data_IF_352835555019
#
_entry.id   IF_352835555019
#
_cell.length_a   1.000
_cell.length_b   1.000
_cell.length_c   1.000
_cell.angle_alpha   90.00
_cell.angle_beta   90.00
_cell.angle_gamma   90.00
#
_symmetry.space_group_name_H-M   'P 1'
#
loop_
_entity.id
_entity.type
_entity.pdbx_description
1 polymer ?
#
# COMPACT_ATOMS: atom_id res chain seq x y z
N UNK A 1 19.00 19.14 31.35
CA UNK A 1 17.68 18.98 30.20
C UNK A 1 16.64 18.85 30.57
N UNK A 2 15.60 19.78 30.53
CA UNK A 2 14.52 19.04 31.27
C UNK A 2 13.74 18.69 29.73
N UNK A 3 12.97 17.36 29.95
CA UNK A 3 12.14 16.30 29.48
C UNK A 3 10.96 17.87 28.70
N UNK A 4 10.98 17.76 27.56
CA UNK A 4 9.63 17.81 26.33
C UNK A 4 8.38 17.35 27.10
N UNK A 5 7.58 18.30 27.92
CA UNK A 5 6.04 17.50 28.06
C UNK A 5 5.47 18.33 26.71
N UNK A 6 4.79 17.60 26.36
CA UNK A 6 3.59 17.82 25.08
C UNK A 6 2.47 17.99 25.89
N UNK A 7 1.93 18.92 25.62
CA UNK A 7 0.77 19.18 26.09
C UNK A 7 -0.61 18.13 25.63
N UNK A 8 -1.44 17.54 26.30
CA UNK A 8 -2.63 16.79 26.01
C UNK A 8 -3.43 17.76 25.07
N UNK A 9 -4.24 17.52 23.98
CA UNK A 9 -5.12 18.06 23.04
C UNK A 9 -6.53 17.96 24.17
N UNK A 10 -7.07 19.30 25.16
CA UNK A 10 -8.20 19.21 25.32
C UNK A 10 -9.08 19.77 24.50
N UNK A 11 -9.80 18.99 23.77
CA UNK A 11 -10.95 19.59 22.62
C UNK A 11 -11.42 18.35 21.94
N UNK A 12 -12.67 18.55 21.74
CA UNK A 12 -13.34 17.16 20.57
C UNK A 12 -12.66 17.42 19.46
N UNK A 13 -11.41 17.17 19.20
CA UNK A 13 -10.66 17.64 17.84
C UNK A 13 -11.47 16.57 16.98
N UNK A 14 -11.97 17.56 15.85
CA UNK A 14 -12.76 16.75 14.53
C UNK A 14 -11.65 16.09 14.24
N UNK A 15 -11.43 14.52 14.01
CA UNK A 15 -10.72 13.87 13.63
C UNK A 15 -10.67 14.64 12.25
N UNK A 16 -9.72 15.46 11.62
CA UNK A 16 -9.58 15.38 9.99
C UNK A 16 -8.97 13.94 9.69
N UNK A 17 -10.34 13.76 8.30
CA UNK A 17 -10.31 12.35 8.01
C UNK A 17 -9.09 12.53 6.24
N UNK A 18 -8.74 11.84 6.28
CA UNK A 18 -7.65 12.13 4.61
C UNK A 18 -9.24 12.09 3.94
N UNK A 19 -9.02 12.92 2.72
CA UNK A 19 -9.85 12.66 2.07
C UNK A 19 -10.08 11.67 0.81
N UNK A 20 -11.18 10.53 1.15
CA UNK A 20 -11.15 9.64 0.25
C UNK A 20 -11.27 9.82 -1.26
N UNK A 21 -9.92 8.72 -1.52
CA UNK A 21 -9.96 8.97 -3.56
C UNK A 21 -11.31 7.96 -3.98
N UNK A 22 -11.81 8.69 -4.79
CA UNK A 22 -13.38 7.94 -5.44
C UNK A 22 -12.80 6.73 -6.23
N UNK A 23 -13.81 5.71 -6.35
CA UNK A 23 -13.54 4.89 -7.03
C UNK A 23 -14.18 4.93 -8.83
N UNK A 24 -14.98 6.09 -8.85
CA UNK A 24 -16.66 6.09 -9.48
C UNK A 24 -16.99 5.09 -9.59
N UNK A 25 -18.01 4.46 -10.40
CA UNK A 25 -18.92 3.78 -11.12
C UNK A 25 -18.64 2.64 -10.73
N UNK A 26 -18.46 1.58 -9.50
CA UNK A 26 -18.17 0.16 -9.77
C UNK A 26 -19.37 -0.76 -9.91
N UNK A 27 -19.10 -1.65 -10.86
CA UNK A 27 -20.15 -2.87 -10.99
C UNK A 27 -20.22 -4.14 -10.10
N UNK A 28 -21.29 -3.95 -8.85
CA UNK A 28 -21.01 -5.60 -7.96
C UNK A 28 -21.02 -6.76 -9.30
N UNK A 29 -20.28 -7.29 -8.31
CA UNK A 29 -20.45 -8.75 -9.06
C UNK A 29 -19.94 -10.54 -7.83
N UNK A 30 -19.91 -11.56 -8.34
CA UNK A 30 -19.41 -12.02 -7.82
C UNK A 30 -18.17 -13.29 -8.40
N UNK A 31 -17.31 -12.99 -7.53
CA UNK A 31 -15.83 -13.92 -8.44
C UNK A 31 -16.34 -15.35 -8.58
N UNK A 32 -15.55 -15.96 -9.52
CA UNK A 32 -15.86 -16.98 -9.73
C UNK A 32 -14.31 -17.76 -10.15
N UNK A 33 -13.15 -17.21 -10.58
CA UNK A 33 -12.08 -17.81 -10.39
C UNK A 33 -10.85 -16.67 -10.88
N UNK A 34 -9.75 -17.50 -10.70
CA UNK A 34 -8.61 -16.59 -11.36
C UNK A 34 -8.18 -17.51 -12.39
N UNK A 35 -7.57 -16.99 -13.57
CA UNK A 35 -7.44 -18.00 -14.84
C UNK A 35 -6.10 -17.42 -14.96
N UNK A 36 -5.39 -16.44 -14.65
CA UNK A 36 -3.77 -16.37 -14.25
C UNK A 36 -3.52 -14.89 -13.62
N UNK A 37 -1.93 -14.29 -13.58
CA UNK A 37 -1.96 -13.49 -12.63
C UNK A 37 -2.29 -12.14 -12.91
N UNK A 38 -3.01 -11.77 -13.88
CA UNK A 38 -3.48 -10.57 -14.25
C UNK A 38 -5.18 -11.03 -15.22
N UNK A 39 -6.07 -11.96 -14.80
CA UNK A 39 -6.91 -12.13 -15.25
C UNK A 39 -7.91 -13.26 -14.91
N UNK A 40 -9.36 -12.88 -13.98
CA UNK A 40 -10.11 -13.33 -13.66
C UNK A 40 -11.78 -13.72 -13.95
N UNK A 41 -12.60 -14.49 -14.05
CA UNK A 41 -13.95 -14.19 -13.84
C UNK A 41 -14.82 -14.06 -12.89
N UNK A 42 -15.60 -13.36 -13.59
CA UNK A 42 -16.29 -13.05 -12.30
C UNK A 42 -17.91 -12.59 -13.11
N UNK A 43 -18.85 -12.64 -12.29
CA UNK A 43 -20.52 -12.67 -12.32
C UNK A 43 -20.40 -11.31 -12.05
N UNK A 44 -20.91 -10.92 -13.16
CA UNK A 44 -21.60 -9.34 -13.26
C UNK A 44 -23.16 -9.13 -13.83
N UNK A 45 -23.79 -9.13 -12.92
CA UNK A 45 -25.56 -8.65 -13.41
C UNK A 45 -25.84 -10.74 -14.38
N UNK A 46 -25.05 -11.66 -13.70
CA UNK A 46 -25.51 -13.09 -13.67
C UNK A 46 -24.69 -13.50 -14.97
N UNK A 47 -23.69 -12.68 -15.71
CA UNK A 47 -23.25 -12.95 -16.88
C UNK A 47 -21.41 -13.02 -16.28
N UNK A 48 -20.91 -14.29 -16.86
CA UNK A 48 -19.56 -14.44 -16.86
C UNK A 48 -18.96 -13.44 -17.68
N UNK A 49 -18.15 -12.71 -16.64
CA UNK A 49 -16.94 -11.84 -17.62
C UNK A 49 -15.46 -11.92 -17.21
N UNK A 50 -14.73 -11.70 -18.27
CA UNK A 50 -13.24 -11.46 -18.09
C UNK A 50 -12.99 -10.31 -17.26
N UNK A 51 -12.21 -10.17 -16.47
CA UNK A 51 -11.47 -8.83 -15.98
C UNK A 51 -10.37 -8.83 -15.91
N UNK A 52 -9.48 -7.89 -15.91
CA UNK A 52 -8.16 -7.78 -15.48
C UNK A 52 -8.06 -7.66 -13.97
N UNK A 53 -7.16 -8.41 -13.63
CA UNK A 53 -6.39 -8.17 -12.28
C UNK A 53 -5.39 -7.07 -12.01
N UNK A 54 -5.12 -6.31 -11.53
CA UNK A 54 -4.29 -4.96 -11.32
C UNK A 54 -2.98 -5.05 -10.20
N UNK A 55 -3.03 -6.24 -10.05
CA UNK A 55 -1.77 -6.69 -8.65
C UNK A 55 -1.07 -8.14 -9.20
N UNK A 56 -0.08 -8.29 -9.20
CA UNK A 56 0.20 -9.00 -9.32
C UNK A 56 0.57 -10.01 -7.93
N UNK A 57 0.45 -9.90 -7.51
CA UNK A 57 -0.16 -10.13 -6.02
C UNK A 57 -0.45 -11.66 -5.81
N UNK A 58 -0.36 -13.05 -4.80
CA UNK A 58 -1.09 -14.02 -4.83
C UNK A 58 -2.43 -14.19 -4.51
N UNK A 59 -2.95 -13.15 -3.60
CA UNK A 59 -4.34 -12.80 -3.49
C UNK A 59 -5.46 -14.32 -2.87
N UNK A 60 -4.61 -15.29 -2.53
CA UNK A 60 -5.19 -16.30 -2.41
C UNK A 60 -5.92 -16.27 -1.14
N UNK A 61 -6.09 -15.63 -0.12
CA UNK A 61 -7.13 -15.30 0.98
C UNK A 61 -8.37 -14.26 0.63
N UNK A 62 -7.94 -13.55 -0.84
CA UNK A 62 -8.59 -12.89 -1.07
C UNK A 62 -9.77 -13.23 -1.87
N UNK A 63 -9.55 -13.94 -2.85
CA UNK A 63 -9.90 -14.44 -4.05
C UNK A 63 -10.34 -16.12 -4.25
N UNK A 64 -11.50 -15.82 -3.64
CA UNK A 64 -11.66 -17.55 -3.26
C UNK A 64 -12.68 -17.23 -4.43
N UNK A 65 -13.66 -18.13 -4.96
CA UNK A 65 -15.06 -18.57 -5.57
C UNK A 65 -16.52 -17.76 -4.82
N UNK A 66 -17.11 -16.88 -5.15
CA UNK A 66 -18.32 -16.97 -4.85
C UNK A 66 -17.62 -15.18 -3.99
N UNK A 67 -16.91 -15.09 -3.59
CA UNK A 67 -16.44 -13.68 -3.14
C UNK A 67 -16.78 -12.37 -3.48
N UNK A 68 -17.76 -11.48 -3.12
CA UNK A 68 -18.39 -10.78 -3.29
C UNK A 68 -17.20 -9.59 -3.77
N UNK A 69 -17.62 -8.64 -4.86
CA UNK A 69 -16.57 -8.02 -5.43
C UNK A 69 -16.87 -6.89 -5.85
N UNK A 70 -16.04 -6.16 -6.69
CA UNK A 70 -16.04 -4.61 -7.37
C UNK A 70 -15.54 -4.32 -8.12
N UNK A 71 -16.49 -4.00 -9.74
CA UNK A 71 -15.14 -4.02 -11.19
C UNK A 71 -15.94 -2.88 -11.28
N UNK A 72 -14.20 -2.26 -11.68
CA UNK A 72 -14.31 -0.96 -12.65
C UNK A 72 -14.73 -0.85 -14.10
N UNK A 73 -15.49 -0.88 -14.55
CA UNK A 73 -16.14 -1.25 -16.02
C UNK A 73 -15.21 -0.66 -17.14
N UNK A 74 -14.59 -1.40 -17.91
CA UNK A 74 -14.19 -0.95 -19.46
C UNK A 74 -14.53 0.53 -19.61
N UNK A 75 -14.19 1.72 -20.26
CA UNK A 75 -14.49 2.93 -20.82
C UNK A 75 -15.46 2.32 -21.87
N UNK A 76 -16.61 3.07 -22.09
CA UNK A 76 -17.11 3.04 -23.67
C UNK A 76 -16.21 3.29 -24.60
N UNK A 77 -16.20 2.16 -25.88
CA UNK A 77 -15.69 2.10 -26.95
C UNK A 77 -14.28 1.57 -26.61
N UNK A 78 -13.54 1.17 -25.64
CA UNK A 78 -12.33 1.04 -25.48
C UNK A 78 -12.30 -0.61 -25.93
N UNK A 79 -10.70 -0.62 -27.00
CA UNK A 79 -10.34 -2.25 -27.46
C UNK A 79 -9.83 -2.76 -26.20
N UNK A 80 -10.57 -3.32 -25.41
CA UNK A 80 -10.35 -4.34 -24.62
C UNK A 80 -10.67 -5.96 -24.73
N UNK A 81 -10.29 -6.77 -24.74
CA UNK A 81 -10.76 -8.13 -24.00
C UNK A 81 -11.27 -8.37 -23.00
N UNK A 82 -10.84 -7.10 -21.89
CA UNK A 82 -11.62 -7.56 -20.50
C UNK A 82 -12.72 -6.49 -20.16
N UNK A 83 -13.96 -6.95 -19.78
CA UNK A 83 -14.92 -6.11 -18.95
C UNK A 83 -14.55 -4.91 -18.13
N UNK A 84 -13.49 -4.98 -17.46
CA UNK A 84 -13.23 -4.06 -16.86
C UNK A 84 -11.77 -4.41 -15.74
N UNK A 85 -11.67 -3.36 -14.84
CA UNK A 85 -10.53 -3.91 -13.59
C UNK A 85 -11.26 -4.51 -12.77
N UNK A 86 -10.95 -5.37 -12.05
CA UNK A 86 -10.96 -5.70 -10.17
C UNK A 86 -10.66 -4.79 -9.74
N UNK A 87 -11.48 -4.38 -8.99
CA UNK A 87 -11.21 -3.06 -8.03
C UNK A 87 -11.17 -3.68 -6.15
N UNK A 88 -12.70 -4.34 -5.63
CA UNK A 88 -12.51 -4.58 -4.82
C UNK A 88 -13.23 -6.08 -4.49
N UNK A 89 -12.52 -6.49 -3.41
CA UNK A 89 -13.06 -7.90 -2.81
C UNK A 89 -13.26 -7.37 -1.58
N UNK A 90 -14.88 -8.38 -0.91
CA UNK A 90 -14.91 -8.54 0.00
C UNK A 90 -14.45 -9.26 0.79
N UNK A 91 -14.02 -8.93 2.20
CA UNK A 91 -13.23 -10.37 2.79
C UNK A 91 -13.30 -9.64 4.31
N UNK A 92 -13.23 -10.89 4.84
CA UNK A 92 -14.27 -10.95 6.58
C UNK A 92 -14.81 -9.33 6.99
N UNK A 93 -15.92 -9.42 6.20
CA UNK A 93 -16.74 -8.24 6.45
C UNK A 93 -16.46 -6.96 6.68
N UNK A 94 -14.80 -7.34 5.71
CA UNK A 94 -14.42 -5.52 5.32
C UNK A 94 -14.77 -5.33 3.26
N UNK A 95 -13.92 -4.33 2.95
CA UNK A 95 -13.99 -4.38 1.30
C UNK A 95 -12.03 -4.37 1.57
N UNK A 96 -11.33 -5.02 0.26
CA UNK A 96 -10.17 -4.98 0.03
C UNK A 96 -9.96 -4.51 -0.84
N UNK A 97 -9.28 -2.95 -1.03
CA UNK A 97 -8.89 -2.96 -2.47
C UNK A 97 -7.91 -3.79 -3.14
N UNK A 98 -8.12 -4.38 -4.30
CA UNK A 98 -6.96 -4.82 -4.65
C UNK A 98 -6.39 -4.62 -6.07
N UNK A 99 -6.54 -3.24 -6.48
CA UNK A 99 -6.16 -2.38 -7.38
C UNK A 99 -4.64 -1.41 -6.37
N UNK A 100 -3.66 -2.19 -6.97
CA UNK A 100 -2.37 -1.81 -6.65
C UNK A 100 -2.05 -0.24 -7.00
N UNK A 101 -2.35 0.17 -8.23
CA UNK A 101 -2.52 1.72 -9.15
C UNK A 101 -2.95 2.98 -8.09
N UNK A 102 -4.09 2.54 -7.19
CA UNK A 102 -4.61 3.49 -6.32
C UNK A 102 -3.64 3.87 -5.04
N UNK A 103 -2.86 3.19 -4.53
CA UNK A 103 -2.25 3.34 -3.35
C UNK A 103 -1.53 4.70 -3.29
N UNK A 104 -0.60 5.00 -4.63
CA UNK A 104 -0.12 5.94 -5.00
C UNK A 104 -1.07 7.55 -4.84
N UNK A 105 -1.84 7.09 -5.60
CA UNK A 105 -3.36 8.28 -5.52
C UNK A 105 -3.60 8.54 -4.25
N UNK A 106 -4.22 7.11 -3.11
CA UNK A 106 -4.50 8.07 -1.79
C UNK A 106 -3.05 8.51 -0.92
N UNK A 107 -2.44 7.81 -1.33
CA UNK A 107 -1.01 8.57 -0.43
C UNK A 107 -0.45 10.29 -0.77
N UNK A 108 -0.75 10.45 -2.28
CA UNK A 108 -0.83 11.45 -3.08
C UNK A 108 -1.79 12.53 -2.34
N UNK A 109 -2.74 12.43 -2.28
CA UNK A 109 -4.35 12.99 -1.29
C UNK A 109 -4.31 13.00 -0.02
N UNK A 110 -3.74 12.32 0.45
CA UNK A 110 -3.83 12.89 1.96
C UNK A 110 -2.36 13.75 2.43
N UNK A 111 -1.32 13.37 1.81
CA UNK A 111 -0.22 14.49 1.47
C UNK A 111 -0.90 16.24 1.26
N UNK A 112 -1.37 16.19 0.22
CA UNK A 112 -2.12 17.34 -0.18
C UNK A 112 -3.39 17.91 0.69
N UNK A 113 -3.57 17.20 1.32
CA UNK A 113 -4.74 17.92 2.76
C UNK A 113 -3.55 17.92 3.44
N UNK A 114 -2.54 17.58 3.79
CA UNK A 114 -1.86 17.37 5.14
C UNK A 114 -1.70 16.54 5.72
N UNK A 115 -2.88 15.34 5.69
CA UNK A 115 -3.24 14.17 6.65
C UNK A 115 -2.03 13.48 7.26
N UNK A 116 -0.83 13.08 6.46
CA UNK A 116 -0.21 11.77 6.20
C UNK A 116 0.46 11.95 7.58
N UNK A 117 0.29 10.93 9.20
CA UNK A 117 0.70 11.20 10.34
C UNK A 117 2.27 11.22 10.52
N UNK A 118 2.97 11.41 10.68
CA UNK A 118 4.54 11.66 10.71
C UNK A 118 5.23 12.27 9.02
N UNK A 119 4.10 12.98 8.34
CA UNK A 119 5.08 13.33 7.03
C UNK A 119 4.22 14.63 7.04
N UNK A 120 4.10 15.20 8.28
CA UNK A 120 3.22 16.73 8.16
C UNK A 120 4.06 17.59 7.77
N UNK A 121 3.86 18.43 6.99
CA UNK A 121 4.17 19.39 5.99
C UNK A 121 5.15 19.20 4.63
N UNK A 122 4.92 17.74 4.32
CA UNK A 122 5.86 17.42 3.10
C UNK A 122 4.52 17.45 2.40
N UNK A 123 4.52 17.73 0.91
CA UNK A 123 3.69 17.96 -0.34
C UNK A 123 4.24 16.88 -1.18
N UNK A 124 3.18 16.93 -2.48
CA UNK A 124 3.80 16.33 -3.67
C UNK A 124 4.36 17.31 -4.62
N UNK A 125 5.49 17.24 -4.69
CA UNK A 125 6.52 18.02 -5.51
C UNK A 125 5.91 17.87 -7.51
N UNK A 126 6.35 16.30 -7.20
CA UNK A 126 6.57 15.50 -8.69
C UNK A 126 6.15 14.01 -8.71
N UNK A 127 5.35 13.31 -9.57
CA UNK A 127 5.24 12.01 -9.54
C UNK A 127 6.29 11.25 -10.65
N UNK A 128 6.36 9.66 -10.30
CA UNK A 128 7.09 8.87 -11.16
C UNK A 128 8.79 9.70 -11.29
N UNK A 129 9.00 10.02 -10.19
CA UNK A 129 10.72 10.63 -10.82
C UNK A 129 11.58 9.46 -11.08
N UNK A 130 12.11 9.65 -11.76
CA UNK A 130 13.72 8.88 -12.16
C UNK A 130 14.65 8.46 -11.78
N UNK A 131 15.09 8.26 -11.07
CA UNK A 131 16.85 7.91 -10.68
C UNK A 131 17.40 6.79 -10.99
N UNK A 132 18.29 7.28 -11.97
CA UNK A 132 18.99 6.38 -12.97
C UNK A 132 18.13 5.30 -13.73
N UNK A 133 18.19 4.16 -13.57
CA UNK A 133 17.27 3.17 -14.09
C UNK A 133 16.31 2.75 -13.29
N UNK A 134 15.81 3.30 -11.96
CA UNK A 134 14.69 2.90 -11.37
C UNK A 134 13.68 4.78 -11.71
N UNK A 135 12.01 4.05 -11.19
CA UNK A 135 11.57 5.38 -11.20
C UNK A 135 10.57 5.12 -9.98
N UNK A 136 10.47 6.50 -9.02
CA UNK A 136 10.60 5.79 -7.71
C UNK A 136 8.94 7.35 -8.20
N UNK A 137 7.97 6.41 -7.19
CA UNK A 137 6.35 7.10 -7.24
C UNK A 137 6.21 8.68 -6.99
N UNK A 138 6.93 9.60 -5.86
CA UNK A 138 6.79 10.63 -5.58
C UNK A 138 8.17 11.14 -5.52
N UNK A 139 8.50 12.70 -5.70
CA UNK A 139 9.39 13.38 -4.90
C UNK A 139 8.51 14.27 -4.11
N UNK A 140 8.71 14.32 -2.28
CA UNK A 140 7.76 15.02 -1.46
C UNK A 140 9.53 16.27 -1.49
N UNK A 141 8.33 17.43 -1.01
CA UNK A 141 8.89 18.90 -0.56
C UNK A 141 8.37 18.93 0.96
N UNK A 142 9.39 19.90 1.24
CA UNK A 142 8.69 20.45 2.75
C UNK A 142 9.82 21.99 2.57
N UNK A 143 10.05 22.95 2.76
CA UNK A 143 10.37 23.79 2.99
C UNK A 143 11.94 23.45 1.57
N UNK A 144 13.09 23.74 2.24
CA UNK A 144 13.83 23.40 0.95
C UNK A 144 14.71 21.96 1.18
N UNK A 145 13.69 20.79 1.75
CA UNK A 145 14.50 19.43 1.62
C UNK A 145 13.31 18.79 0.55
N UNK A 146 14.28 17.89 0.36
CA UNK A 146 13.55 16.94 -0.63
C UNK A 146 13.48 15.64 -0.73
N UNK A 147 12.66 14.96 0.06
CA UNK A 147 12.52 13.31 -0.49
C UNK A 147 12.12 12.53 -1.69
N UNK A 148 13.12 11.40 -1.53
CA UNK A 148 12.34 10.58 -2.66
C UNK A 148 10.88 9.72 -1.75
N UNK A 149 10.05 9.40 -2.16
CA UNK A 149 8.71 8.45 -1.75
C UNK A 149 8.36 7.25 -3.17
N UNK A 150 8.60 6.14 -2.14
CA UNK A 150 7.95 4.75 -2.72
C UNK A 150 6.69 4.51 -2.30
N UNK A 151 5.84 4.29 -2.63
CA UNK A 151 4.50 3.45 -2.19
C UNK A 151 4.13 1.69 -2.37
N UNK A 152 3.90 1.01 -1.26
CA UNK A 152 3.75 -0.30 -1.49
C UNK A 152 2.38 -0.57 -1.35
N UNK A 153 1.81 -1.34 -2.11
CA UNK A 153 0.29 -1.59 -1.60
C UNK A 153 0.49 -2.96 -1.12
N UNK A 154 -0.54 -3.21 0.12
CA UNK A 154 -0.21 -4.00 0.92
C UNK A 154 -1.43 -4.68 1.18
N UNK A 155 -2.04 -5.65 0.92
CA UNK A 155 -3.19 -6.33 1.15
C UNK A 155 -3.40 -8.04 2.09
N UNK A 156 -2.13 -8.45 2.17
CA UNK A 156 -2.00 -9.39 2.94
C UNK A 156 -1.62 -8.74 4.48
N UNK A 157 -2.93 -9.91 5.11
CA UNK A 157 -2.91 -9.34 7.09
C UNK A 157 -3.27 -10.76 7.50
N UNK A 158 -2.22 -11.20 8.43
CA UNK A 158 -2.55 -12.43 8.58
C UNK A 158 -2.71 -12.30 10.71
N UNK A 159 -3.37 -12.77 11.51
CA UNK A 159 -3.95 -11.98 12.62
C UNK A 159 -3.22 -10.66 12.84
N UNK A 160 -4.25 -9.82 12.25
CA UNK A 160 -3.48 -8.07 12.29
C UNK A 160 -2.42 -7.82 12.32
N UNK A 161 -1.45 -8.80 11.99
CA UNK A 161 0.03 -8.38 11.03
C UNK A 161 0.14 -8.21 9.47
N UNK A 162 0.41 -6.87 9.45
CA UNK A 162 0.42 -6.89 7.65
C UNK A 162 1.70 -7.39 7.19
N UNK A 163 1.88 -8.06 6.05
CA UNK A 163 3.03 -8.60 5.52
C UNK A 163 3.37 -8.14 3.99
N UNK A 164 4.26 -7.72 3.69
CA UNK A 164 4.94 -7.42 2.21
C UNK A 164 6.15 -7.74 2.14
N UNK A 165 6.60 -8.74 0.71
CA UNK A 165 5.40 -8.37 0.32
C UNK A 165 4.67 -9.99 0.31
N UNK A 166 4.23 -10.65 -0.76
CA UNK A 166 2.49 -11.44 -0.94
C UNK A 166 3.50 -12.50 -1.64
N UNK A 167 4.52 -12.31 -2.26
CA UNK A 167 5.52 -12.84 -3.19
C UNK A 167 6.66 -12.33 -3.35
N UNK A 168 7.99 -13.31 -3.84
CA UNK A 168 9.34 -12.25 -4.08
C UNK A 168 8.95 -11.33 -4.95
N UNK A 169 10.17 -10.31 -4.90
CA UNK A 169 9.95 -8.69 -5.27
C UNK A 169 11.45 -8.50 -5.66
N UNK A 170 12.17 -8.55 -6.67
CA UNK A 170 13.20 -8.09 -6.94
C UNK A 170 13.25 -6.65 -7.05
N UNK A 171 12.23 -6.31 -8.36
CA UNK A 171 12.05 -4.64 -7.82
C UNK A 171 11.99 -3.74 -6.61
N UNK A 172 11.17 -4.51 -5.72
CA UNK A 172 11.01 -3.73 -4.80
C UNK A 172 12.04 -3.91 -3.73
N UNK A 173 12.99 -4.77 -3.87
CA UNK A 173 14.47 -4.88 -3.34
C UNK A 173 15.55 -3.94 -4.00
N UNK A 174 15.55 -3.71 -4.91
CA UNK A 174 16.39 -2.98 -5.83
C UNK A 174 15.64 -1.05 -5.24
N UNK A 175 14.99 -1.22 -4.93
CA UNK A 175 14.28 0.22 -4.70
C UNK A 175 14.90 0.35 -3.38
N UNK A 176 14.68 -0.47 -2.10
CA UNK A 176 15.06 0.11 -0.96
C UNK A 176 16.61 0.12 -1.12
N UNK A 177 17.18 -0.86 -1.85
CA UNK A 177 18.78 -0.55 -1.79
C UNK A 177 19.39 1.01 -2.53
N UNK A 178 18.44 1.48 -3.21
CA UNK A 178 18.61 2.43 -3.83
C UNK A 178 18.39 3.67 -2.85
N UNK A 179 17.35 3.79 -1.92
CA UNK A 179 16.77 4.89 -1.31
C UNK A 179 17.78 4.53 0.10
N UNK A 180 17.80 3.22 0.49
CA UNK A 180 19.49 3.20 1.34
C UNK A 180 19.98 3.77 1.04
N UNK A 181 20.71 3.79 0.07
CA UNK A 181 21.94 4.15 -0.41
C UNK A 181 21.53 6.06 -0.66
N UNK A 182 20.84 6.29 -1.39
CA UNK A 182 20.56 7.84 -1.23
C UNK A 182 20.69 8.60 0.77
N UNK A 183 20.03 7.79 1.04
CA UNK A 183 19.78 8.06 2.62
C UNK A 183 21.22 8.25 3.41
N UNK A 184 22.13 7.31 3.36
CA UNK A 184 23.61 6.97 3.55
C UNK A 184 24.36 8.32 3.03
N UNK A 185 23.68 8.90 1.88
CA UNK A 185 24.57 9.91 1.03
C UNK A 185 23.77 11.48 1.98
N UNK A 186 23.12 11.38 2.60
CA UNK A 186 22.34 12.71 3.21
C UNK A 186 21.01 13.09 2.55
N UNK A 187 20.53 12.17 1.58
CA UNK A 187 19.15 12.42 0.79
C UNK A 187 18.19 12.00 1.74
N UNK A 188 16.97 13.02 1.73
CA UNK A 188 16.06 12.23 2.54
C UNK A 188 15.22 10.79 1.60
N UNK A 189 14.81 9.95 2.10
CA UNK A 189 13.89 8.94 1.59
C UNK A 189 12.77 8.48 2.30
N UNK A 190 11.57 8.39 2.10
CA UNK A 190 10.90 7.55 3.23
C UNK A 190 10.01 6.50 2.17
N UNK A 191 9.65 5.35 2.78
CA UNK A 191 8.46 4.23 1.94
C UNK A 191 7.19 3.87 2.86
N UNK A 192 6.71 4.32 2.15
CA UNK A 192 5.29 4.09 2.76
C UNK A 192 4.24 2.74 2.24
N UNK A 193 4.07 2.55 2.98
CA UNK A 193 3.36 1.14 3.02
C UNK A 193 1.81 1.07 3.58
N UNK A 194 0.73 1.16 2.14
CA UNK A 194 -0.30 1.51 2.46
C UNK A 194 -1.36 0.05 2.81
N UNK A 195 -1.60 -0.04 3.93
CA UNK A 195 -2.49 -1.43 4.40
C UNK A 195 -3.66 -1.43 3.88
N UNK A 196 -4.54 -2.17 2.73
CA UNK A 196 -5.59 -1.81 1.99
C UNK A 196 -6.70 -2.26 3.04
N UNK A 197 -6.33 -2.69 4.35
CA UNK A 197 -7.04 -3.34 5.50
C UNK A 197 -7.25 -2.84 6.89
N UNK A 198 -8.44 -2.51 7.14
CA UNK A 198 -8.44 -2.05 8.35
C UNK A 198 -8.15 -2.22 9.68
N UNK A 199 -8.36 -4.17 9.94
CA UNK A 199 -7.69 -4.70 10.92
C UNK A 199 -6.10 -5.42 11.19
N UNK A 200 -5.12 -4.43 9.98
CA UNK A 200 -3.81 -4.71 10.15
C UNK A 200 -3.42 -3.47 12.12
N UNK A 201 -2.95 -4.41 12.66
CA UNK A 201 -2.31 -3.66 13.87
C UNK A 201 -1.23 -2.75 13.94
N UNK A 202 0.28 -4.06 13.18
CA UNK A 202 1.65 -3.74 12.74
C UNK A 202 1.32 -3.87 11.20
N UNK A 203 3.15 -4.06 10.57
CA UNK A 203 3.39 -4.39 9.15
C UNK A 203 4.75 -5.31 9.50
N UNK A 204 4.90 -5.92 8.94
CA UNK A 204 6.09 -6.74 9.24
C UNK A 204 6.28 -7.21 7.66
N UNK A 205 8.18 -6.90 7.22
CA UNK A 205 8.54 -7.42 5.97
C UNK A 205 8.21 -8.84 6.01
N UNK A 206 8.35 -9.64 5.01
CA UNK A 206 7.83 -11.20 4.97
C UNK A 206 9.06 -11.31 4.51
N UNK A 207 9.53 -12.21 5.57
CA UNK A 207 10.96 -13.03 5.62
C UNK A 207 10.93 -13.80 4.85
N UNK A 208 9.66 -14.81 5.50
CA UNK A 208 9.27 -16.44 4.57
C UNK A 208 9.41 -15.67 3.47
N UNK A 209 8.55 -14.91 2.79
CA UNK A 209 8.37 -14.96 1.33
C UNK A 209 9.41 -14.24 0.48
N UNK A 210 10.42 -13.19 1.11
CA UNK A 210 11.00 -12.72 0.38
C UNK A 210 12.14 -12.02 1.75
N UNK A 211 13.08 -13.09 1.96
CA UNK A 211 14.51 -12.36 2.93
C UNK A 211 15.27 -11.39 2.54
N UNK A 212 15.15 -10.98 1.00
CA UNK A 212 16.24 -10.03 0.18
C UNK A 212 15.30 -8.79 0.52
N UNK A 213 14.05 -8.96 0.26
CA UNK A 213 13.33 -7.03 0.44
C UNK A 213 13.60 -7.19 2.29
N UNK A 214 13.40 -8.20 2.95
CA UNK A 214 13.13 -8.26 4.92
C UNK A 214 14.29 -7.00 4.74
N UNK A 215 15.69 -8.15 4.23
CA UNK A 215 16.73 -7.39 4.78
C UNK A 215 16.96 -6.09 4.46
N UNK A 216 16.91 -5.66 3.16
CA UNK A 216 17.42 -4.47 2.73
C UNK A 216 16.30 -3.61 3.37
N UNK A 217 15.26 -3.85 3.81
CA UNK A 217 14.58 -2.66 4.76
C UNK A 217 14.69 -2.53 6.17
N UNK A 218 15.47 -3.42 6.40
CA UNK A 218 16.83 -3.84 7.26
C UNK A 218 17.91 -2.39 7.08
N UNK A 219 18.65 -2.55 6.08
CA UNK A 219 19.98 -1.53 5.89
C UNK A 219 19.42 -0.28 5.48
N UNK A 220 17.82 -0.22 5.05
CA UNK A 220 17.69 1.06 4.29
C UNK A 220 17.23 1.72 6.05
N UNK A 221 16.62 1.01 6.66
CA UNK A 221 15.94 1.89 7.74
C UNK A 221 17.08 2.47 8.80
N UNK A 222 18.05 1.51 8.82
CA UNK A 222 19.46 1.46 9.38
C UNK A 222 20.43 2.47 8.69
N UNK A 223 19.90 3.07 7.32
CA UNK A 223 20.87 3.53 6.85
C UNK A 223 19.62 5.66 6.80
N UNK A 224 18.58 5.60 7.31
CA UNK A 224 17.98 6.47 7.14
C UNK A 224 16.63 6.67 6.84
N UNK A 225 16.32 5.73 6.13
CA UNK A 225 15.34 5.99 4.99
C UNK A 225 13.73 5.46 6.03
N UNK A 226 13.12 6.42 6.47
CA UNK A 226 11.62 6.21 6.90
C UNK A 226 11.00 5.73 6.49
N UNK A 227 10.44 4.72 7.22
CA UNK A 227 9.66 3.48 6.79
C UNK A 227 8.07 3.97 7.36
N UNK A 228 7.03 3.77 6.75
CA UNK A 228 5.29 4.03 7.29
C UNK A 228 5.13 3.31 6.82
N UNK A 229 3.59 3.10 7.87
CA UNK A 229 2.70 2.17 7.23
C UNK A 229 1.48 2.82 7.98
N UNK A 230 0.34 2.66 6.96
CA UNK A 230 -1.01 3.14 7.37
C UNK A 230 -1.86 2.32 6.67
N UNK A 231 -3.03 1.83 7.50
CA UNK A 231 -4.21 1.49 6.93
C UNK A 231 -5.02 2.08 6.52
N UNK A 232 -5.98 1.40 5.42
CA UNK A 232 -7.12 2.43 4.50
C UNK A 232 -8.39 2.33 5.44
N UNK A 233 -9.48 2.67 4.96
CA UNK A 233 -11.15 2.97 5.19
C UNK A 233 -11.18 2.32 3.93
N UNK A 234 -11.56 1.09 3.36
CA UNK A 234 -12.31 0.98 1.70
C UNK A 234 -13.51 0.79 2.00
N UNK A 235 -14.33 1.45 1.14
CA UNK A 235 -16.18 1.16 0.82
C UNK A 235 -15.79 1.36 -1.20
N UNK A 236 -17.08 0.88 -1.46
CA UNK A 236 -17.45 1.02 -2.86
C UNK A 236 -17.44 2.33 -3.28
N UNK A 237 -17.46 3.27 -2.07
CA UNK A 237 -17.45 4.81 -3.06
C UNK A 237 -15.77 5.29 -3.11
N UNK A 238 -14.67 4.91 -2.13
CA UNK A 238 -13.49 5.51 -2.24
C UNK A 238 -12.52 4.54 -1.26
N UNK A 239 -11.44 4.57 -1.38
CA UNK A 239 -10.18 4.95 -0.21
C UNK A 239 -9.89 5.70 0.25
N UNK A 240 -9.33 6.02 1.29
CA UNK A 240 -9.03 6.55 2.03
C UNK A 240 -7.80 6.19 3.04
N UNK A 241 -6.57 7.15 3.44
CA UNK A 241 -5.52 6.90 4.53
C UNK A 241 -6.56 6.86 5.92
N UNK A 242 -6.00 5.54 6.61
CA UNK A 242 -6.84 6.14 8.12
C UNK A 242 -5.32 6.09 8.92
N UNK A 243 -5.24 5.02 9.97
CA UNK A 243 -4.38 5.25 10.95
C UNK A 243 -2.92 4.84 10.79
N UNK A 244 -1.86 5.58 11.27
CA UNK A 244 -0.66 4.74 11.67
C UNK A 244 -0.61 3.98 12.10
N UNK A 245 0.29 2.45 11.39
CA UNK A 245 0.43 1.57 12.43
C UNK A 245 2.31 1.24 11.93
N UNK A 246 2.65 0.56 13.55
CA UNK A 246 4.08 0.75 13.99
C UNK A 246 4.42 -0.54 12.26
N UNK A 247 6.08 0.12 12.11
CA UNK A 247 6.83 -0.86 11.05
C UNK A 247 7.59 -1.30 12.23
N UNK A 248 7.81 -3.24 11.96
CA UNK A 248 8.25 -3.77 12.56
C UNK A 248 9.48 -4.64 11.94
N UNK A 249 10.77 -4.30 11.86
CA UNK A 249 11.33 -4.95 11.12
C UNK A 249 12.31 -6.06 11.76
N UNK A 250 11.95 -7.10 12.63
CA UNK A 250 12.16 -8.02 13.42
C UNK A 250 13.48 -7.84 13.84
N UNK A 251 14.32 -8.06 14.93
CA UNK A 251 15.69 -8.42 15.49
C UNK A 251 16.54 -9.50 14.39
N UNK A 252 17.84 -9.66 14.05
CA UNK A 252 18.36 -10.53 13.37
C UNK A 252 17.97 -12.20 14.08
N UNK A 253 17.76 -12.73 13.34
CA UNK A 253 16.85 -14.16 14.21
C UNK A 253 18.66 -14.57 14.83
N UNK A 254 17.55 -15.01 16.13
CA UNK A 254 18.66 -15.47 17.22
C UNK A 254 18.92 -16.93 16.47
N UNK A 255 19.84 -17.34 16.24
CA UNK A 255 20.92 -18.95 16.10
C UNK A 255 19.47 -19.45 17.40
N UNK A 256 18.53 -20.33 16.61
CA UNK A 256 17.60 -21.05 17.85
C UNK A 256 18.37 -22.01 19.13
N UNK A 257 18.31 -22.14 19.55
CA UNK A 257 18.58 -23.06 20.50
C UNK A 257 18.20 -24.03 20.22
N UNK A 258 18.14 -25.33 19.39
CA UNK A 258 17.73 -26.20 19.93
C UNK A 258 18.06 -27.23 21.27
N UNK A 259 17.21 -27.19 21.74
CA UNK A 259 17.12 -28.33 22.93
C UNK A 259 17.47 -29.93 22.67
#
# INVERSE_FOLDING_TARGET
MPALEYPTPRGKSRLVEAPPVPFGGLLPGRFLGRRNRFAATVAIGGVSRLVHVPNSGRLRELLRPGAAVRVRPAPPGAARRTAGDLCLVRHAGTWVCVDNRVAVAVVAAALGAGWVPGLSGWRVLRREVRVGRHRFDLLLGRDRRRALCEVKSVTLVEAGVARFPDAPTARGTAHMKTLGARARRGGAAVVCFLIQRPDAAALVPHAVHDPAFAAACRTAASGGVLLRAYTCRVTPGGIALARRVPVRLGGPARPGSHS
#
